data_IF_828608882852
#
_entry.id   IF_828608882852
#
_cell.length_a   1.000
_cell.length_b   1.000
_cell.length_c   1.000
_cell.angle_alpha   90.00
_cell.angle_beta   90.00
_cell.angle_gamma   90.00
#
_symmetry.space_group_name_H-M   'P 1'
#
loop_
_entity.id
_entity.type
_entity.pdbx_description
1 polymer ?
#
# COMPACT_ATOMS: atom_id res chain seq x y z
N UNK A 1 4.23 -1.31 -19.25
CA UNK A 1 4.01 -1.00 -17.57
C UNK A 1 4.30 -1.71 -16.53
N UNK A 2 5.50 -1.57 -15.84
CA UNK A 2 6.07 -2.78 -15.11
C UNK A 2 5.25 -2.69 -13.57
N UNK A 3 5.08 -3.97 -13.50
CA UNK A 3 3.82 -4.20 -12.81
C UNK A 3 4.39 -4.92 -11.67
N UNK A 4 5.76 -5.46 -10.95
CA UNK A 4 6.41 -5.42 -9.73
C UNK A 4 7.24 -5.34 -9.67
N UNK A 5 8.45 -4.95 -8.74
CA UNK A 5 9.69 -4.88 -8.35
C UNK A 5 10.27 -5.26 -7.65
N UNK A 6 11.65 -5.11 -7.19
CA UNK A 6 12.14 -6.18 -6.05
C UNK A 6 12.92 -7.50 -6.00
N UNK A 7 13.48 -7.79 -4.83
CA UNK A 7 14.38 -9.50 -5.21
C UNK A 7 15.58 -8.85 -4.94
N UNK A 8 16.43 -10.51 -4.51
CA UNK A 8 17.75 -10.65 -4.81
C UNK A 8 18.20 -11.21 -6.35
N UNK A 9 19.36 -9.99 -7.23
CA UNK A 9 19.61 -11.25 -8.36
C UNK A 9 20.13 -12.16 -8.00
N UNK A 10 20.55 -12.56 -7.08
CA UNK A 10 21.76 -13.83 -7.16
C UNK A 10 21.72 -14.36 -5.27
N UNK A 11 21.39 -15.27 -4.98
CA UNK A 11 21.55 -15.54 -3.69
C UNK A 11 22.37 -15.36 -3.02
N UNK A 12 23.57 -14.59 -3.40
CA UNK A 12 24.52 -14.05 -2.20
C UNK A 12 24.73 -12.77 -1.93
N UNK A 13 23.42 -11.99 -2.76
CA UNK A 13 23.08 -10.95 -2.31
C UNK A 13 22.76 -10.26 -1.12
N UNK A 14 23.26 -9.48 -0.25
CA UNK A 14 23.52 -8.84 1.34
C UNK A 14 22.60 -7.82 1.23
N UNK A 15 21.41 -8.15 1.57
CA UNK A 15 20.70 -7.24 2.68
C UNK A 15 21.49 -6.21 3.76
N UNK A 16 21.43 -5.12 3.49
CA UNK A 16 22.24 -3.99 4.56
C UNK A 16 21.60 -2.83 5.09
N UNK A 17 20.37 -2.61 4.05
CA UNK A 17 19.56 -1.26 4.77
C UNK A 17 18.11 -2.25 4.55
N UNK A 18 17.15 -1.49 5.77
CA UNK A 18 15.77 -1.62 6.09
C UNK A 18 15.13 -1.36 4.63
N UNK A 19 14.76 -2.95 4.05
CA UNK A 19 13.96 -2.89 3.34
C UNK A 19 12.53 -1.74 2.61
N UNK A 20 12.46 -1.00 1.30
CA UNK A 20 11.59 0.06 1.44
C UNK A 20 10.40 -0.67 0.27
N UNK A 21 9.12 -0.82 1.29
CA UNK A 21 8.08 -1.18 -0.13
C UNK A 21 7.53 -0.44 -0.44
N UNK A 22 7.01 0.16 -1.73
CA UNK A 22 6.16 1.58 -1.91
C UNK A 22 5.08 1.06 -2.99
N UNK A 23 3.97 1.37 -2.22
CA UNK A 23 2.59 1.25 -2.39
C UNK A 23 2.02 2.19 -3.13
N UNK A 24 1.11 1.66 -4.54
CA UNK A 24 0.85 2.99 -5.34
C UNK A 24 -0.49 3.17 -5.52
N UNK A 25 -1.07 4.47 -6.06
CA UNK A 25 -2.04 4.88 -5.65
C UNK A 25 -3.56 4.38 -6.60
N UNK A 26 -4.93 4.75 -6.69
CA UNK A 26 -5.48 4.58 -7.67
C UNK A 26 -5.01 4.50 -8.70
N UNK A 27 -5.64 3.96 -9.90
CA UNK A 27 -5.24 4.14 -11.24
C UNK A 27 -3.85 3.93 -11.57
N UNK A 28 -2.77 3.25 -10.70
CA UNK A 28 -1.29 3.35 -10.94
C UNK A 28 -0.82 1.96 -10.81
N UNK A 29 0.32 1.76 -10.78
CA UNK A 29 1.26 0.31 -11.18
C UNK A 29 2.16 1.04 -10.21
N UNK A 30 3.23 -0.41 -9.95
CA UNK A 30 4.28 -0.03 -9.48
C UNK A 30 5.48 0.62 -10.00
N UNK A 31 5.17 0.67 -11.45
CA UNK A 31 6.36 1.43 -12.12
C UNK A 31 6.40 3.13 -11.97
N UNK A 32 5.33 3.82 -11.50
CA UNK A 32 5.57 4.99 -10.73
C UNK A 32 6.47 5.24 -9.93
N UNK A 33 7.31 4.49 -9.15
CA UNK A 33 8.25 4.25 -8.54
C UNK A 33 9.78 4.65 -8.92
N UNK A 34 9.83 3.92 -10.40
CA UNK A 34 10.95 3.96 -11.11
C UNK A 34 11.80 5.34 -10.42
N UNK A 35 11.48 6.75 -10.23
CA UNK A 35 12.19 7.67 -10.22
C UNK A 35 12.81 7.81 -8.24
N UNK A 36 11.84 7.00 -7.99
CA UNK A 36 12.22 6.87 -6.36
C UNK A 36 12.92 6.06 -6.21
N UNK A 37 13.00 4.72 -6.99
CA UNK A 37 14.21 3.61 -6.60
C UNK A 37 15.33 4.47 -7.05
N UNK A 38 15.50 4.98 -8.30
CA UNK A 38 16.76 5.58 -8.87
C UNK A 38 17.23 6.49 -7.74
N UNK A 39 16.29 7.20 -7.42
CA UNK A 39 16.91 7.91 -5.84
C UNK A 39 17.39 6.99 -4.82
N UNK A 40 16.75 6.04 -4.57
CA UNK A 40 18.03 5.36 -3.16
C UNK A 40 19.00 4.87 -3.66
N UNK A 41 18.95 4.35 -5.08
CA UNK A 41 20.50 3.62 -5.66
C UNK A 41 21.29 5.03 -5.62
N UNK A 42 20.96 5.79 -5.48
CA UNK A 42 22.00 7.16 -5.55
C UNK A 42 22.37 7.45 -4.55
N UNK A 43 21.65 6.66 -3.15
CA UNK A 43 21.62 6.61 -1.91
C UNK A 43 22.54 5.67 -0.74
N UNK A 44 22.99 4.57 -2.05
CA UNK A 44 23.28 3.36 -1.96
C UNK A 44 22.60 1.88 -1.60
N UNK A 45 21.22 2.61 -1.31
CA UNK A 45 20.60 1.45 -1.27
C UNK A 45 20.91 0.40 -2.36
N UNK A 46 20.76 -0.91 -2.58
CA UNK A 46 20.40 -1.91 -4.05
C UNK A 46 19.03 -2.18 -4.42
N UNK A 47 18.95 -2.51 -5.34
CA UNK A 47 17.54 -3.02 -6.11
C UNK A 47 17.18 -4.07 -5.00
N UNK A 48 17.50 -4.90 -4.93
CA UNK A 48 16.82 -6.36 -4.09
C UNK A 48 16.65 -5.33 -1.88
N UNK A 49 16.48 -4.36 -2.16
CA UNK A 49 16.07 -3.39 -0.82
C UNK A 49 15.14 -2.31 -0.97
N UNK A 50 14.47 -2.68 -2.69
CA UNK A 50 13.48 -1.83 -2.81
C UNK A 50 12.64 -2.54 -3.61
N UNK A 51 11.41 -2.07 -3.11
CA UNK A 51 9.82 -3.48 -3.69
C UNK A 51 8.79 -2.83 -3.82
N UNK A 52 8.30 -3.09 -4.94
CA UNK A 52 6.62 -2.69 -5.10
C UNK A 52 5.76 -3.99 -5.97
N UNK A 53 4.62 -3.95 -5.46
CA UNK A 53 3.69 -4.49 -6.69
C UNK A 53 2.64 -3.84 -6.54
N UNK A 54 2.40 -4.30 -7.98
CA UNK A 54 0.50 -3.71 -8.51
C UNK A 54 -0.49 -4.49 -7.55
N UNK A 55 -1.00 -3.87 -7.09
CA UNK A 55 -1.91 -4.41 -6.13
C UNK A 55 -3.54 -4.09 -7.24
N UNK A 56 -4.78 -4.69 -6.88
CA UNK A 56 -6.05 -4.87 -7.68
C UNK A 56 -5.72 -4.70 -9.05
N UNK A 57 -6.57 -4.52 -9.94
CA UNK A 57 -6.17 -4.19 -11.49
C UNK A 57 -5.03 -3.60 -12.40
N UNK A 58 -4.28 -2.53 -11.76
CA UNK A 58 -3.51 -2.01 -11.95
C UNK A 58 -3.83 -0.93 -12.56
N UNK A 59 -5.19 -0.09 -12.36
CA UNK A 59 -5.95 1.35 -13.25
C UNK A 59 -6.81 0.64 -14.02
N UNK A 60 -7.05 -0.39 -14.38
CA UNK A 60 -8.36 -0.98 -15.68
C UNK A 60 -9.52 0.03 -14.67
N UNK A 61 -9.64 -0.58 -13.62
CA UNK A 61 -11.20 0.90 -12.94
C UNK A 61 -10.55 2.22 -13.13
N UNK A 62 -11.51 3.04 -13.24
CA UNK A 62 -11.31 4.39 -13.23
C UNK A 62 -11.00 5.12 -11.54
N UNK A 63 -10.95 6.08 -11.24
CA UNK A 63 -10.58 6.50 -9.73
C UNK A 63 -11.62 6.34 -9.31
N UNK A 64 -12.84 7.08 -9.91
CA UNK A 64 -14.31 6.93 -9.14
C UNK A 64 -15.20 5.80 -8.96
N UNK A 65 -14.51 4.95 -9.95
CA UNK A 65 -15.21 3.62 -9.44
C UNK A 65 -14.17 2.14 -8.76
N UNK A 66 -13.00 2.94 -8.29
CA UNK A 66 -12.16 1.68 -7.60
C UNK A 66 -12.38 2.12 -6.18
N UNK A 67 -12.99 0.83 -5.65
CA UNK A 67 -12.84 0.93 -4.13
C UNK A 67 -11.73 0.30 -2.91
N UNK A 68 -11.84 0.09 -1.75
CA UNK A 68 -10.54 -0.08 -1.05
C UNK A 68 -11.29 -1.46 -0.46
N UNK A 69 -11.19 -2.89 -1.93
CA UNK A 69 -11.42 -3.49 -1.69
C UNK A 69 -10.61 -4.59 -0.51
N UNK A 70 -11.26 -5.50 0.63
CA UNK A 70 -10.47 -6.45 1.11
C UNK A 70 -8.80 -7.22 0.53
N UNK A 71 -9.93 -7.40 -0.64
CA UNK A 71 -8.68 -8.48 -1.95
C UNK A 71 -7.39 -7.20 -1.64
N UNK A 72 -7.76 -5.91 -2.16
CA UNK A 72 -6.38 -4.84 -2.49
C UNK A 72 -5.20 -4.79 -0.71
N UNK A 73 -6.69 -4.98 0.16
CA UNK A 73 -5.96 -5.13 1.03
C UNK A 73 -4.99 -5.96 1.54
N UNK A 74 -5.36 -7.53 1.63
CA UNK A 74 -4.94 -8.49 1.89
C UNK A 74 -3.39 -9.05 0.92
N UNK A 75 -4.12 -8.67 -0.46
CA UNK A 75 -2.40 -8.53 -0.99
C UNK A 75 -1.46 -7.71 -0.61
N UNK A 76 -1.62 -6.22 -0.22
CA UNK A 76 -0.86 -5.59 0.41
C UNK A 76 -0.44 -5.89 1.97
N UNK A 77 -0.86 -6.45 2.11
CA UNK A 77 -0.55 -7.32 3.96
C UNK A 77 -0.09 -8.34 3.51
N UNK A 78 -0.53 -9.37 2.65
CA UNK A 78 0.62 -10.33 2.46
C UNK A 78 1.83 -10.27 2.21
N UNK A 79 1.96 -8.85 0.80
CA UNK A 79 3.47 -8.51 0.53
C UNK A 79 4.43 -8.01 1.38
N UNK A 80 3.95 -7.14 2.44
CA UNK A 80 4.54 -6.67 3.46
C UNK A 80 5.15 -7.53 4.01
N UNK A 81 4.58 -8.76 4.72
CA UNK A 81 4.78 -10.18 5.18
C UNK A 81 6.11 -10.94 3.95
N UNK A 82 5.81 -10.58 3.17
CA UNK A 82 6.68 -11.54 2.11
C UNK A 82 7.84 -10.64 1.95
N UNK A 83 7.93 -9.85 2.33
CA UNK A 83 9.14 -9.16 1.96
C UNK A 83 10.07 -8.92 3.83
N UNK A 84 8.89 -8.73 4.47
CA UNK A 84 9.77 -8.59 5.75
C UNK A 84 10.34 -10.30 5.56
N UNK A 85 9.75 -11.69 5.90
CA UNK A 85 10.58 -12.80 5.70
C UNK A 85 11.91 -12.83 4.97
N UNK A 86 11.28 -12.92 3.59
CA UNK A 86 12.46 -12.65 2.80
C UNK A 86 13.37 -12.29 3.12
N UNK A 87 13.61 -10.88 3.79
CA UNK A 87 14.46 -9.94 3.83
C UNK A 87 15.39 -10.33 5.21
N UNK A 88 14.76 -11.33 6.24
CA UNK A 88 14.46 -10.97 7.55
C UNK A 88 15.29 -9.55 8.10
N UNK A 89 14.45 -8.86 8.01
CA UNK A 89 14.01 -7.50 8.35
C UNK A 89 12.91 -6.41 8.01
N UNK A 90 12.78 -5.75 9.50
CA UNK A 90 11.70 -4.90 9.59
C UNK A 90 11.82 -3.79 8.04
N UNK A 91 10.64 -3.61 7.84
CA UNK A 91 10.49 -2.91 6.57
C UNK A 91 9.70 -1.50 6.62
N UNK A 92 10.32 -0.45 5.70
CA UNK A 92 9.99 0.54 5.90
C UNK A 92 8.74 0.60 4.42
N UNK A 93 7.88 1.30 5.01
CA UNK A 93 6.48 1.50 3.92
C UNK A 93 6.32 2.69 3.07
N UNK A 94 6.03 2.89 2.39
CA UNK A 94 5.50 4.17 1.67
C UNK A 94 4.34 4.08 1.14
N UNK A 95 3.39 4.64 1.25
CA UNK A 95 1.89 4.67 0.96
C UNK A 95 1.74 5.75 0.21
N UNK A 96 1.02 6.15 -1.27
CA UNK A 96 0.97 7.21 -2.27
C UNK A 96 -0.76 7.36 -2.27
N UNK A 97 -1.35 7.86 -2.31
CA UNK A 97 -2.56 8.24 -2.64
C UNK A 97 -3.80 7.94 -1.85
N UNK A 98 -4.49 6.72 -2.67
CA UNK A 98 -5.35 5.44 -1.98
C UNK A 98 -4.69 4.33 -1.67
N UNK A 99 -3.14 4.10 -1.70
CA UNK A 99 -2.74 3.26 -1.40
C UNK A 99 -2.07 3.61 -0.32
N UNK A 100 -2.44 4.85 0.75
CA UNK A 100 -1.95 5.41 1.70
C UNK A 100 -3.11 4.44 2.50
N UNK A 101 -4.39 4.64 2.24
CA UNK A 101 -5.70 4.04 3.18
C UNK A 101 -5.23 2.72 2.90
N UNK A 102 -5.53 1.71 2.15
CA UNK A 102 -4.97 0.46 1.77
C UNK A 102 -3.54 0.31 2.96
N UNK A 103 -2.76 0.52 2.53
CA UNK A 103 -1.84 0.18 3.26
C UNK A 103 -1.66 0.34 5.22
N UNK A 104 -2.32 1.34 5.02
CA UNK A 104 -3.12 1.49 6.67
C UNK A 104 -3.24 0.43 7.59
N UNK A 105 -4.69 0.31 6.31
CA UNK A 105 -5.53 -1.25 6.26
C UNK A 105 -4.76 -2.46 6.91
N UNK A 106 -4.29 -2.26 5.98
CA UNK A 106 -3.02 -3.28 5.63
C UNK A 106 -1.99 -3.96 6.82
N UNK A 107 -1.60 -3.12 7.36
CA UNK A 107 -0.29 -2.78 8.32
C UNK A 107 -1.47 -2.72 10.39
N UNK A 108 -2.61 -2.30 10.22
CA UNK A 108 -3.41 -2.33 11.17
C UNK A 108 -4.36 -3.57 11.66
N UNK A 109 -4.61 -4.65 10.43
CA UNK A 109 -5.58 -5.57 10.54
C UNK A 109 -6.95 -5.36 10.94
N UNK A 110 -7.36 -6.20 11.68
CA UNK A 110 -8.95 -5.95 12.09
C UNK A 110 -9.84 -6.61 10.94
N UNK A 111 -11.09 -6.44 11.39
CA UNK A 111 -12.02 -7.04 10.18
C UNK A 111 -12.06 -5.78 8.81
N UNK A 112 -12.16 -6.24 7.67
CA UNK A 112 -12.69 -5.96 6.68
C UNK A 112 -14.16 -5.61 6.46
N UNK A 113 -14.57 -4.17 5.98
CA UNK A 113 -15.71 -3.55 5.98
C UNK A 113 -16.62 -4.16 5.34
N UNK A 114 -16.15 -4.60 4.09
CA UNK A 114 -17.19 -4.71 2.56
C UNK A 114 -17.10 -6.50 3.03
N UNK A 115 -16.10 -7.26 3.62
CA UNK A 115 -16.20 -8.65 3.62
C UNK A 115 -15.99 -9.40 4.49
N UNK A 116 -16.26 -8.44 6.18
CA UNK A 116 -16.00 -9.01 7.28
C UNK A 116 -14.71 -10.08 7.66
N UNK A 117 -14.34 -10.28 6.73
CA UNK A 117 -13.12 -10.97 6.82
C UNK A 117 -11.94 -10.57 7.41
N UNK A 118 -11.21 -11.62 8.90
CA UNK A 118 -10.48 -10.89 9.55
C UNK A 118 -8.81 -11.11 9.31
N UNK A 119 -8.29 -9.75 9.02
CA UNK A 119 -6.98 -9.67 8.26
C UNK A 119 -6.35 -10.26 9.53
N UNK A 120 -6.04 -10.21 10.96
CA UNK A 120 -5.18 -10.53 11.58
C UNK A 120 -4.98 -9.48 12.92
N UNK A 121 -4.14 -9.51 13.48
CA UNK A 121 -3.20 -8.65 14.33
C UNK A 121 -2.36 -7.88 13.68
N UNK A 122 -2.28 -6.43 13.85
CA UNK A 122 -1.29 -5.55 13.40
C UNK A 122 -0.04 -5.72 13.11
N UNK A 123 0.33 -5.57 11.98
CA UNK A 123 1.99 -5.57 11.83
C UNK A 123 2.66 -4.88 12.07
N UNK A 124 2.69 -4.29 13.08
CA UNK A 124 3.20 -2.85 13.61
C UNK A 124 5.01 -3.32 13.95
N UNK A 125 5.30 -4.74 14.61
CA UNK A 125 6.15 -5.25 14.74
C UNK A 125 7.17 -5.57 13.90
N UNK A 126 6.59 -5.71 12.75
CA UNK A 126 7.26 -5.48 11.15
C UNK A 126 7.89 -4.28 10.26
N UNK A 127 6.64 -3.25 10.78
CA UNK A 127 7.08 -1.96 10.27
C UNK A 127 7.95 -1.23 11.38
N UNK A 128 9.50 -0.71 10.10
CA UNK A 128 10.12 0.50 10.77
C UNK A 128 9.49 1.60 11.27
N UNK A 129 9.53 1.97 9.63
CA UNK A 129 8.39 3.55 9.54
C UNK A 129 7.34 3.17 7.90
N UNK A 130 6.58 3.84 8.72
CA UNK A 130 5.32 4.15 7.22
C UNK A 130 5.32 5.58 7.17
N UNK A 131 5.36 5.76 6.04
CA UNK A 131 5.24 6.96 5.14
C UNK A 131 3.70 7.25 4.52
N UNK A 132 3.33 8.35 4.90
CA UNK A 132 1.91 8.32 3.86
C UNK A 132 1.90 10.09 3.07
N UNK A 133 2.07 9.60 1.60
CA UNK A 133 2.22 10.89 0.64
C UNK A 133 0.58 11.12 0.19
N UNK A 134 0.09 12.16 0.57
CA UNK A 134 -0.62 12.75 -0.20
C UNK A 134 -2.05 11.51 -0.55
N UNK A 135 -2.32 10.95 0.53
CA UNK A 135 -3.39 10.17 0.79
C UNK A 135 -4.62 10.26 1.23
N UNK A 136 -5.46 9.81 1.15
CA UNK A 136 -6.82 9.74 1.68
C UNK A 136 -7.12 9.23 2.91
N UNK A 137 -6.58 8.78 3.74
CA UNK A 137 -5.79 8.18 5.43
C UNK A 137 -7.50 8.70 5.89
N UNK A 138 -8.15 9.93 5.82
CA UNK A 138 -9.24 10.50 6.64
C UNK A 138 -10.67 10.39 5.34
N UNK A 139 -9.91 9.79 4.30
CA UNK A 139 -11.09 10.34 3.12
C UNK A 139 -10.69 11.35 2.56
N UNK A 140 -11.58 11.67 1.43
CA UNK A 140 -11.45 12.83 0.50
C UNK A 140 -13.10 13.66 0.34
N UNK A 141 -12.53 14.84 1.16
CA UNK A 141 -13.69 16.27 1.36
C UNK A 141 -14.47 16.64 0.46
N UNK A 142 -14.29 16.12 -0.87
CA UNK A 142 -14.98 16.81 -2.02
C UNK A 142 -15.71 15.24 -2.74
N UNK A 143 -15.27 13.91 -1.88
CA UNK A 143 -15.47 12.75 -2.34
C UNK A 143 -17.13 12.54 -1.58
N UNK A 144 -18.32 12.45 -2.73
CA UNK A 144 -19.48 12.70 -2.64
C UNK A 144 -20.32 11.28 -2.98
N UNK A 145 -21.16 10.40 -1.77
CA UNK A 145 -21.85 8.94 -2.39
C UNK A 145 -22.13 8.55 -3.15
N UNK A 146 -22.41 9.38 -4.06
CA UNK A 146 -22.87 9.05 -5.98
C UNK A 146 -21.51 8.23 -6.76
N UNK A 147 -20.03 8.70 -6.06
CA UNK A 147 -19.86 8.32 -7.08
C UNK A 147 -18.98 7.12 -6.10
N UNK A 148 -18.96 5.61 -6.96
CA UNK A 148 -18.31 4.58 -6.59
C UNK A 148 -17.70 4.10 -5.92
N UNK A 149 -16.39 4.75 -6.07
CA UNK A 149 -15.23 5.27 -4.95
C UNK A 149 -15.44 5.77 -3.59
N UNK A 150 -16.56 6.75 -3.66
CA UNK A 150 -16.40 7.34 -2.26
C UNK A 150 -18.26 6.33 -1.74
N UNK A 151 -18.40 5.33 -2.28
CA UNK A 151 -19.56 4.86 -1.34
C UNK A 151 -19.06 5.28 0.59
N UNK A 152 -20.32 4.79 1.36
CA UNK A 152 -20.09 4.61 2.43
C UNK A 152 -19.50 3.29 2.97
N UNK A 153 -19.58 2.43 2.73
CA UNK A 153 -18.48 1.30 3.08
C UNK A 153 -17.23 1.43 3.11
N UNK A 154 -16.82 1.00 1.78
CA UNK A 154 -15.01 0.98 1.46
C UNK A 154 -14.71 2.01 0.55
N UNK A 155 -15.85 3.07 0.63
CA UNK A 155 -14.70 4.34 -0.26
C UNK A 155 -14.25 5.68 0.05
N UNK A 156 -13.86 6.18 -0.24
CA UNK A 156 -12.87 7.53 0.30
C UNK A 156 -13.95 8.82 0.76
N UNK A 157 -15.37 8.22 0.68
CA UNK A 157 -15.66 9.41 1.51
C UNK A 157 -15.91 9.52 3.28
N UNK A 158 -15.68 10.35 3.45
CA UNK A 158 -15.03 11.13 5.39
C UNK A 158 -15.73 10.05 5.85
N UNK A 159 -17.22 10.10 5.54
CA UNK A 159 -18.01 8.82 6.86
C UNK A 159 -17.75 7.85 6.27
N UNK A 160 -17.03 7.22 5.47
CA UNK A 160 -17.58 5.60 5.02
C UNK A 160 -17.01 4.34 6.48
N UNK A 161 -17.53 3.57 6.52
CA UNK A 161 -16.80 2.82 7.60
C UNK A 161 -14.89 2.27 7.77
N UNK A 162 -15.00 2.50 6.36
CA UNK A 162 -13.33 2.55 6.27
C UNK A 162 -12.37 3.46 6.87
N UNK A 163 -13.10 4.53 7.03
CA UNK A 163 -11.98 6.19 7.39
C UNK A 163 -12.33 5.83 9.23
N UNK A 164 -13.40 5.43 9.03
CA UNK A 164 -13.63 5.71 11.01
C UNK A 164 -13.60 6.26 11.77
N UNK A 165 -12.89 7.71 11.46
CA UNK A 165 -13.16 9.05 11.37
C UNK A 165 -13.43 10.22 10.43
N UNK A 166 -14.04 11.29 10.76
CA UNK A 166 -14.41 12.27 9.42
C UNK A 166 -13.21 13.01 9.23
N UNK A 167 -13.02 13.58 8.00
CA UNK A 167 -12.41 14.83 7.21
C UNK A 167 -11.72 15.45 8.57
N UNK A 168 -10.63 15.32 8.66
CA UNK A 168 -9.72 16.87 9.28
C UNK A 168 -9.37 17.70 9.09
#
# INVERSE_FOLDING_TARGET
MMGSFGGKKTRNEVIRHKPIIFIHGVTLRAGIFVPHVDYFLSKGYNRSELYSTTYGDGGRTPMFNKDMECADVKQVRNFIKAVYDYTNSQVNVMGYSMGVAITRKAILGGFCVDTNEYLGKPLTNLIDTYIAVAGVAYGLEKCTPNYHACNVNNGMYCGSDYMVRYCT
#
